data_IF_489177627072
#
_entry.id   IF_489177627072
#
_cell.length_a   1.000
_cell.length_b   1.000
_cell.length_c   1.000
_cell.angle_alpha   90.00
_cell.angle_beta   90.00
_cell.angle_gamma   90.00
#
_symmetry.space_group_name_H-M   'P 1'
#
loop_
_entity.id
_entity.type
_entity.pdbx_description
1 polymer ?
#
# COMPACT_ATOMS: atom_id res chain seq x y z
N UNK A 1 -33.01 -6.47 -28.79
CA UNK A 1 -32.19 -6.13 -29.46
C UNK A 1 -31.92 -5.33 -29.89
N UNK A 2 -30.97 -4.16 -29.78
CA UNK A 2 -29.37 -5.21 -28.23
C UNK A 2 -29.10 -3.57 -27.78
N UNK A 3 -28.77 -4.15 -26.65
CA UNK A 3 -28.69 -3.22 -25.67
C UNK A 3 -26.96 -3.19 -25.89
N UNK A 4 -26.51 -2.34 -26.62
CA UNK A 4 -24.75 -1.78 -26.58
C UNK A 4 -24.78 -0.33 -25.73
N UNK A 5 -25.17 -0.86 -24.01
CA UNK A 5 -23.79 -0.60 -23.28
C UNK A 5 -22.25 -0.78 -23.71
N UNK A 6 -21.78 -0.03 -24.21
CA UNK A 6 -20.31 0.30 -24.20
C UNK A 6 -19.88 0.56 -22.73
N UNK A 7 -19.23 -0.78 -22.25
CA UNK A 7 -18.83 -0.22 -21.11
C UNK A 7 -17.74 0.73 -21.70
N UNK A 8 -17.84 1.61 -20.59
CA UNK A 8 -17.09 2.84 -20.78
C UNK A 8 -15.75 2.57 -19.82
N UNK A 9 -14.96 1.25 -20.40
CA UNK A 9 -13.87 1.47 -19.28
C UNK A 9 -12.49 2.36 -19.41
N UNK A 10 -12.69 3.10 -18.22
CA UNK A 10 -11.76 3.81 -17.94
C UNK A 10 -10.23 3.72 -17.85
N UNK A 11 -9.18 3.67 -18.50
CA UNK A 11 -7.98 2.84 -18.71
C UNK A 11 -7.52 3.83 -17.55
N UNK A 12 -7.07 3.29 -16.61
CA UNK A 12 -6.27 4.15 -15.40
C UNK A 12 -4.83 3.03 -15.15
N UNK A 13 -4.10 3.64 -14.71
CA UNK A 13 -3.21 3.28 -14.75
C UNK A 13 -2.75 2.63 -12.62
N UNK A 14 -2.08 1.82 -12.41
CA UNK A 14 -1.71 1.44 -11.15
C UNK A 14 -1.19 2.74 -10.38
N UNK A 15 -0.30 3.93 -10.70
CA UNK A 15 0.42 4.70 -10.35
C UNK A 15 -0.80 5.59 -10.01
N UNK A 16 -2.19 5.51 -10.07
CA UNK A 16 -2.78 6.39 -10.04
C UNK A 16 -3.63 5.54 -8.72
N UNK A 17 -3.82 4.13 -8.39
CA UNK A 17 -4.50 3.78 -7.83
C UNK A 17 -3.22 3.87 -6.55
N UNK A 18 -1.90 3.92 -6.72
CA UNK A 18 -0.65 4.04 -6.03
C UNK A 18 -1.05 5.19 -4.83
N UNK A 19 -0.86 6.18 -5.98
CA UNK A 19 -0.78 7.54 -5.21
C UNK A 19 -1.93 7.93 -4.43
N UNK A 20 -3.32 7.41 -4.87
CA UNK A 20 -4.26 7.88 -3.72
C UNK A 20 -4.68 6.75 -2.96
N UNK A 21 -4.36 5.74 -2.87
CA UNK A 21 -4.75 4.63 -1.94
C UNK A 21 -3.74 4.41 -0.52
N UNK A 22 -2.56 4.64 -1.62
CA UNK A 22 -1.10 3.95 -0.61
C UNK A 22 -0.25 5.68 -0.41
N UNK A 23 0.21 6.25 -1.58
CA UNK A 23 0.96 7.32 -1.16
C UNK A 23 0.42 8.62 -0.30
N UNK A 24 -1.12 8.93 -0.35
CA UNK A 24 -1.20 9.48 0.09
C UNK A 24 -2.03 9.74 1.52
N UNK A 25 -1.83 8.23 2.02
CA UNK A 25 -2.08 7.51 3.34
C UNK A 25 -0.88 7.41 3.85
N UNK A 26 0.37 7.02 3.51
CA UNK A 26 2.13 7.17 4.16
C UNK A 26 2.57 8.65 4.35
N UNK A 27 1.91 9.52 3.31
CA UNK A 27 2.68 10.95 3.78
C UNK A 27 1.35 11.40 5.11
N UNK A 28 0.42 10.98 5.07
CA UNK A 28 -0.43 11.26 6.21
C UNK A 28 -0.21 10.59 7.60
N UNK A 29 0.61 9.78 7.72
CA UNK A 29 0.99 8.86 8.48
C UNK A 29 2.42 9.80 8.70
N UNK A 30 3.18 9.55 7.86
CA UNK A 30 4.63 10.39 8.45
C UNK A 30 4.68 11.74 8.73
N UNK A 31 3.32 12.50 7.90
CA UNK A 31 3.36 13.37 8.34
C UNK A 31 2.97 13.85 10.56
N UNK A 32 1.62 13.04 10.28
CA UNK A 32 0.98 13.27 11.86
C UNK A 32 2.45 11.77 12.76
N UNK A 33 2.99 11.22 12.26
CA UNK A 33 4.33 10.75 13.50
C UNK A 33 5.67 11.87 13.84
N UNK A 34 5.22 12.65 12.69
CA UNK A 34 6.80 13.91 12.80
C UNK A 34 5.85 15.03 13.48
N UNK A 35 4.97 15.26 13.18
CA UNK A 35 4.25 15.99 13.78
C UNK A 35 3.57 16.51 15.20
N UNK A 36 3.03 15.32 15.58
CA UNK A 36 2.13 15.42 16.40
C UNK A 36 2.24 13.95 17.49
N UNK A 37 3.36 13.22 17.51
CA UNK A 37 3.32 11.99 17.62
C UNK A 37 2.47 11.82 19.08
N UNK A 38 2.41 12.90 20.21
CA UNK A 38 2.00 12.98 21.40
C UNK A 38 0.39 12.46 21.39
N UNK A 39 0.11 12.73 20.37
CA UNK A 39 -1.40 12.23 19.82
C UNK A 39 -2.13 11.27 19.69
N UNK A 40 -1.01 10.30 19.43
CA UNK A 40 -1.21 9.23 19.02
C UNK A 40 -2.18 8.16 20.52
N UNK A 41 -3.29 7.79 20.12
CA UNK A 41 -4.32 6.83 20.59
C UNK A 41 -4.81 6.12 19.91
N UNK A 42 -6.00 5.44 20.45
CA UNK A 42 -6.82 4.23 20.06
C UNK A 42 -7.48 4.38 18.58
N UNK A 43 -7.96 5.85 19.14
CA UNK A 43 -9.23 6.54 17.73
C UNK A 43 -8.05 6.92 16.64
N UNK A 44 -7.05 7.84 17.02
CA UNK A 44 -6.12 8.40 15.89
C UNK A 44 -5.32 7.24 15.23
N UNK A 45 -5.28 6.10 16.03
CA UNK A 45 -4.54 5.16 15.00
C UNK A 45 -5.84 4.59 13.96
N UNK A 46 -6.95 4.33 14.50
CA UNK A 46 -7.89 3.57 13.86
C UNK A 46 -7.96 4.38 13.06
N UNK A 47 -8.15 5.77 12.96
CA UNK A 47 -8.62 6.65 11.84
C UNK A 47 -7.52 6.81 10.47
N UNK A 48 -5.62 6.51 11.35
CA UNK A 48 -4.57 6.51 10.14
C UNK A 48 -4.53 5.10 9.82
N UNK A 49 -4.50 3.79 10.27
CA UNK A 49 -4.87 2.81 9.90
C UNK A 49 -5.90 2.01 9.04
N UNK A 50 -7.11 3.06 8.84
CA UNK A 50 -8.43 2.19 8.42
C UNK A 50 -8.82 1.32 9.00
N UNK A 51 -8.39 0.56 10.77
CA UNK A 51 -8.89 -0.41 10.99
C UNK A 51 -9.60 -0.01 12.14
N UNK A 52 -10.48 -0.91 12.81
CA UNK A 52 -11.58 -0.94 13.73
C UNK A 52 -10.58 -0.50 15.04
N UNK A 53 -11.44 0.70 16.03
CA UNK A 53 -10.80 0.53 17.35
C UNK A 53 -10.32 -0.78 18.40
N UNK A 54 -11.76 -1.89 18.04
CA UNK A 54 -11.77 -3.31 18.45
C UNK A 54 -10.07 -3.56 17.96
N UNK A 55 -10.11 -3.91 17.01
CA UNK A 55 -8.82 -4.57 16.38
C UNK A 55 -7.43 -4.00 16.87
N UNK A 56 -7.75 -2.87 17.49
CA UNK A 56 -6.48 -1.79 17.90
C UNK A 56 -6.23 -2.47 19.58
N UNK A 57 -7.57 -2.42 19.97
CA UNK A 57 -7.75 -2.88 21.34
C UNK A 57 -6.88 -4.69 20.97
N UNK A 58 -7.46 -5.26 20.72
CA UNK A 58 -7.22 -6.55 20.29
C UNK A 58 -5.48 -6.97 20.25
N UNK A 59 -4.93 -6.18 19.41
CA UNK A 59 -3.11 -6.35 19.03
C UNK A 59 -2.84 -5.36 20.08
N UNK A 60 -2.93 -4.55 20.92
CA UNK A 60 -3.13 -3.65 22.26
C UNK A 60 -2.31 -5.17 23.25
N UNK A 61 -3.58 -5.62 23.33
CA UNK A 61 -3.74 -6.49 24.52
C UNK A 61 -2.21 -7.94 23.95
N UNK A 62 -3.13 -8.54 22.57
CA UNK A 62 -1.94 -9.27 22.10
C UNK A 62 -0.56 -9.02 22.07
N UNK A 63 0.24 -7.84 21.83
CA UNK A 63 1.32 -6.98 21.65
C UNK A 63 2.12 -6.71 22.95
N UNK A 64 0.98 -6.68 24.66
CA UNK A 64 1.55 -5.99 25.59
C UNK A 64 1.72 -4.53 25.35
N UNK A 65 1.00 -3.94 24.73
CA UNK A 65 1.04 -2.49 24.53
C UNK A 65 0.43 -1.97 25.52
N UNK A 66 0.49 -1.14 26.40
CA UNK A 66 0.04 -0.44 27.56
C UNK A 66 -0.16 1.00 26.69
N UNK A 67 -0.15 1.63 26.13
CA UNK A 67 -0.14 3.00 25.59
C UNK A 67 0.93 3.08 24.01
N UNK A 68 0.26 3.43 23.13
CA UNK A 68 0.31 3.57 21.67
C UNK A 68 1.50 5.17 21.99
N UNK A 69 2.52 4.73 21.28
CA UNK A 69 3.59 5.15 20.98
C UNK A 69 4.41 5.20 19.40
N UNK A 70 4.82 5.65 18.63
CA UNK A 70 5.38 5.29 17.53
C UNK A 70 5.69 4.41 16.92
N UNK A 71 6.80 3.15 18.23
CA UNK A 71 7.46 2.07 18.02
C UNK A 71 5.91 1.11 17.87
N UNK A 72 5.21 1.54 18.81
CA UNK A 72 3.92 0.03 19.11
C UNK A 72 2.92 0.65 17.66
N UNK A 73 2.84 1.92 17.27
CA UNK A 73 1.96 2.30 15.95
C UNK A 73 2.70 1.40 15.16
N UNK A 74 3.97 1.61 14.71
CA UNK A 74 4.64 0.67 13.88
C UNK A 74 4.31 -0.89 13.70
N UNK A 75 4.13 -1.47 15.34
CA UNK A 75 4.24 -2.51 15.16
C UNK A 75 2.62 -3.06 14.69
N UNK A 76 1.41 -2.12 15.53
CA UNK A 76 0.33 -2.54 14.85
C UNK A 76 -0.41 -1.91 13.53
N UNK A 77 0.68 -1.24 12.83
CA UNK A 77 0.52 -0.70 11.21
C UNK A 77 1.01 -2.45 10.85
N UNK A 78 2.13 -3.01 11.08
CA UNK A 78 2.27 -4.42 11.08
C UNK A 78 1.31 -5.15 11.04
N UNK A 79 0.99 -5.42 11.69
CA UNK A 79 -0.02 -6.92 12.25
C UNK A 79 -1.50 -6.16 11.78
N UNK A 80 -1.95 -5.13 11.27
CA UNK A 80 -3.33 -4.74 11.35
C UNK A 80 -3.99 -5.29 10.05
N UNK A 81 -5.07 -5.00 9.60
CA UNK A 81 -5.68 -5.94 8.65
C UNK A 81 -5.95 -5.15 7.82
N UNK A 82 -5.63 -3.71 7.54
CA UNK A 82 -6.13 -2.86 6.42
C UNK A 82 -4.84 -2.69 5.19
N UNK A 83 -5.40 -2.99 4.18
CA UNK A 83 -4.54 -2.75 2.99
C UNK A 83 -3.18 -2.06 2.89
N UNK A 84 -3.34 -1.04 3.91
CA UNK A 84 -1.50 -0.46 4.06
C UNK A 84 -1.03 -1.12 4.89
N UNK A 85 -1.83 -1.72 5.93
CA UNK A 85 -0.89 -2.62 6.89
C UNK A 85 -0.53 -3.67 5.89
N UNK A 86 -1.81 -4.73 5.43
CA UNK A 86 -0.64 -5.69 4.15
C UNK A 86 0.05 -5.13 3.36
N UNK A 87 0.00 -3.90 2.99
CA UNK A 87 1.01 -3.72 1.77
C UNK A 87 1.92 -3.64 2.95
N UNK A 88 2.35 -3.03 3.70
CA UNK A 88 3.37 -2.87 4.70
C UNK A 88 4.32 -4.09 5.35
N UNK A 89 3.51 -5.22 5.55
CA UNK A 89 3.88 -6.63 5.78
C UNK A 89 4.66 -7.30 5.15
N UNK A 90 3.93 -7.13 4.00
CA UNK A 90 4.25 -7.80 1.68
C UNK A 90 6.09 -7.34 1.89
N UNK A 91 6.01 -5.87 2.27
CA UNK A 91 7.05 -5.36 1.58
C UNK A 91 8.45 -5.86 2.80
N UNK A 92 7.89 -5.81 3.85
CA UNK A 92 8.63 -6.57 5.06
C UNK A 92 9.31 -7.21 4.71
N UNK A 93 8.58 -8.59 4.66
CA UNK A 93 8.97 -9.69 4.35
C UNK A 93 9.69 -10.15 2.90
N UNK A 94 9.65 -9.18 2.28
CA UNK A 94 10.61 -9.30 0.91
C UNK A 94 11.77 -8.35 1.17
N UNK A 95 12.25 -7.78 2.57
CA UNK A 95 13.28 -7.02 2.64
C UNK A 95 13.39 -5.69 2.52
N UNK A 96 15.04 -5.02 2.55
CA UNK A 96 14.95 -4.04 1.62
C UNK A 96 16.08 -4.45 1.07
N UNK A 97 15.34 -4.11 -0.77
CA UNK A 97 16.93 -4.53 -2.05
C UNK A 97 16.83 -3.30 -2.63
N UNK A 98 17.72 -3.07 -3.00
CA UNK A 98 18.29 -2.45 -3.82
C UNK A 98 17.59 -2.72 -5.41
N UNK A 99 17.19 -4.20 -5.58
CA UNK A 99 17.02 -4.46 -7.32
C UNK A 99 15.43 -5.55 -6.72
N UNK A 100 14.35 -5.27 -7.18
CA UNK A 100 13.55 -6.14 -7.23
C UNK A 100 13.13 -6.74 -8.00
N UNK A 101 12.54 -7.77 -7.24
CA UNK A 101 11.77 -9.14 -9.20
C UNK A 101 11.06 -8.55 -9.59
N UNK A 102 10.03 -9.05 -10.62
CA UNK A 102 8.95 -9.00 -10.70
C UNK A 102 8.11 -9.62 -9.88
N UNK A 103 8.74 -10.95 -9.34
CA UNK A 103 7.74 -11.67 -8.34
C UNK A 103 7.73 -10.80 -6.80
N UNK A 104 8.46 -10.31 -6.44
CA UNK A 104 8.78 -8.73 -5.57
C UNK A 104 7.80 -8.45 -5.52
N UNK A 105 7.62 -7.36 -6.14
CA UNK A 105 6.40 -6.26 -7.61
C UNK A 105 5.00 -7.03 -6.85
N UNK A 106 5.16 -7.93 -7.45
CA UNK A 106 3.58 -8.53 -8.01
C UNK A 106 2.89 -9.08 -6.64
N UNK A 107 3.92 -10.00 -5.12
CA UNK A 107 3.54 -9.79 -4.18
C UNK A 107 3.61 -8.75 -3.49
N UNK A 108 4.35 -7.32 -3.11
CA UNK A 108 4.15 -6.47 -2.40
C UNK A 108 2.71 -5.73 -2.63
N UNK A 109 2.61 -5.79 -4.24
CA UNK A 109 1.35 -4.84 -4.87
C UNK A 109 0.20 -5.50 -5.28
N UNK A 110 0.09 -6.42 -5.13
CA UNK A 110 -0.77 -7.81 -5.43
C UNK A 110 -1.17 -7.41 -7.36
N UNK A 111 -0.37 -7.45 -7.78
CA UNK A 111 -0.48 -7.21 -9.27
C UNK A 111 -0.14 -8.61 -10.06
N UNK A 112 -0.92 -8.84 -11.07
CA UNK A 112 -0.74 -10.24 -11.82
C UNK A 112 1.03 -9.58 -12.45
N UNK A 113 1.92 -10.77 -12.24
CA UNK A 113 3.35 -10.52 -13.00
C UNK A 113 3.43 -10.23 -14.14
N UNK A 114 2.25 -10.75 -15.40
CA UNK A 114 2.60 -10.58 -16.72
C UNK A 114 2.53 -9.36 -16.96
N UNK A 115 1.52 -8.69 -16.48
CA UNK A 115 1.40 -6.83 -16.73
C UNK A 115 2.87 -6.03 -16.26
N UNK A 116 3.11 -7.00 -14.83
CA UNK A 116 4.38 -6.10 -15.21
C UNK A 116 6.06 -6.21 -15.80
N UNK A 117 5.83 -7.50 -16.42
CA UNK A 117 6.83 -7.96 -17.51
C UNK A 117 6.39 -7.04 -18.70
N UNK A 118 5.17 -6.87 -18.95
CA UNK A 118 4.59 -6.15 -20.12
C UNK A 118 5.25 -4.49 -20.27
N UNK A 119 4.92 -3.94 -19.10
CA UNK A 119 4.88 -3.17 -18.39
C UNK A 119 6.36 -2.34 -18.37
N UNK A 120 7.63 -3.16 -18.14
CA UNK A 120 9.01 -3.45 -17.91
C UNK A 120 9.28 -3.11 -19.17
N UNK A 121 8.60 -4.08 -20.91
CA UNK A 121 9.02 -3.99 -21.78
C UNK A 121 8.43 -3.02 -22.44
N UNK A 122 7.57 -2.41 -22.11
CA UNK A 122 7.08 -1.19 -22.82
C UNK A 122 7.46 0.18 -22.34
N UNK A 123 8.14 0.49 -21.01
CA UNK A 123 8.81 1.22 -20.20
C UNK A 123 10.32 1.41 -20.46
N UNK A 124 10.91 0.61 -21.08
CA UNK A 124 12.29 -0.18 -21.91
C UNK A 124 13.03 -0.09 -20.06
N UNK A 125 12.66 -0.50 -18.76
CA UNK A 125 12.94 -0.79 -17.47
C UNK A 125 13.98 -2.29 -17.99
N UNK A 126 15.12 -2.06 -17.66
CA UNK A 126 15.82 -3.80 -17.33
C UNK A 126 16.04 -4.22 -15.77
N UNK A 127 16.00 -3.32 -15.15
CA UNK A 127 15.94 -3.32 -13.66
C UNK A 127 15.08 -2.97 -13.04
N UNK A 128 13.62 -3.49 -11.77
CA UNK A 128 13.10 -2.33 -10.78
C UNK A 128 13.50 -2.21 -9.54
N UNK A 129 14.17 -1.12 -9.31
CA UNK A 129 14.33 0.18 -8.04
C UNK A 129 13.42 0.62 -7.49
N UNK A 130 13.95 1.24 -6.20
CA UNK A 130 12.66 2.15 -5.52
C UNK A 130 12.61 4.09 -6.45
N UNK A 131 13.57 4.00 -7.81
CA UNK A 131 13.84 5.19 -8.14
C UNK A 131 12.87 5.25 -9.58
N UNK A 132 12.74 4.01 -10.08
CA UNK A 132 12.12 3.79 -11.46
C UNK A 132 10.47 3.46 -11.00
N UNK A 133 10.12 2.45 -9.75
CA UNK A 133 8.97 1.90 -9.40
C UNK A 133 7.32 2.76 -9.52
N UNK A 134 7.79 4.14 -9.48
CA UNK A 134 6.44 5.14 -9.96
C UNK A 134 6.65 4.92 -11.64
N UNK A 135 7.16 4.78 -12.26
CA UNK A 135 7.39 5.24 -14.38
C UNK A 135 6.71 3.83 -14.21
N UNK A 136 7.30 2.50 -13.60
CA UNK A 136 6.99 1.20 -13.73
C UNK A 136 5.09 1.27 -13.42
N UNK A 137 4.53 1.69 -12.49
CA UNK A 137 3.35 1.53 -12.56
C UNK A 137 2.68 2.30 -13.66
N UNK A 138 3.14 3.71 -13.64
CA UNK A 138 2.62 4.30 -15.27
C UNK A 138 2.01 3.57 -16.51
N UNK A 139 3.17 2.41 -16.52
CA UNK A 139 2.67 1.41 -18.01
C UNK A 139 1.82 0.07 -17.59
N UNK A 140 1.31 0.08 -15.72
CA UNK A 140 0.51 -0.82 -15.63
C UNK A 140 -0.99 -0.63 -15.19
N UNK A 141 -1.66 -1.47 -16.67
CA UNK A 141 -3.29 -1.24 -16.69
C UNK A 141 -3.97 -1.80 -15.76
N UNK A 142 -4.52 -1.16 -15.02
CA UNK A 142 -5.58 -1.35 -14.02
C UNK A 142 -7.50 -1.04 -14.40
N UNK A 143 -8.62 -2.25 -14.22
CA UNK A 143 -9.69 -1.72 -14.29
C UNK A 143 -9.94 -1.53 -13.02
N UNK A 144 -10.60 -0.76 -12.64
CA UNK A 144 -11.27 0.37 -11.99
C UNK A 144 -12.71 0.05 -12.37
N UNK A 145 -13.73 -0.59 -11.61
CA UNK A 145 -15.30 -0.74 -11.55
C UNK A 145 -15.45 0.65 -10.56
N UNK A 146 -16.29 1.47 -11.55
CA UNK A 146 -16.47 2.83 -10.63
C UNK A 146 -17.97 2.25 -10.24
#
# INVERSE_FOLDING_TARGET
MDSSQANQFCKHTFLQVYQRNIEEKLQKIDLFLKTSPKKLNIHTTSELLNISEEEIKDLMLKYNISSINPASFFMIMVQGSSYICGLLRRELQRGSKNVYTVEDIAYIYQLNPQKIMDAMAESNINEITSENIKTLFEYIPVQIWE
#
